data_IF_000729933352
#
_entry.id   IF_000729933352
#
_cell.length_a   1.000
_cell.length_b   1.000
_cell.length_c   1.000
_cell.angle_alpha   90.00
_cell.angle_beta   90.00
_cell.angle_gamma   90.00
#
_symmetry.space_group_name_H-M   'P 1'
#
loop_
_entity.id
_entity.type
_entity.pdbx_description
1 polymer ?
#
# COMPACT_ATOMS: atom_id res chain seq x y z
N UNK A 1 14.24 -5.12 10.01
CA UNK A 1 12.97 -4.18 9.34
C UNK A 1 13.30 -4.93 7.85
N UNK A 2 11.24 -5.66 7.54
CA UNK A 2 11.33 -5.96 6.20
C UNK A 2 11.06 -4.71 5.36
N UNK A 3 11.27 -4.74 4.21
CA UNK A 3 11.23 -3.62 2.93
C UNK A 3 10.24 -3.81 2.07
N UNK A 4 9.27 -3.32 2.06
CA UNK A 4 8.50 -3.62 0.22
C UNK A 4 8.78 -1.89 -0.26
N UNK A 5 8.39 -2.30 -1.69
CA UNK A 5 8.70 -1.26 -2.62
C UNK A 5 7.39 -0.95 -3.43
N UNK A 6 7.12 0.23 -3.25
CA UNK A 6 5.75 1.02 -4.70
C UNK A 6 6.41 1.22 -6.05
N UNK A 7 5.49 0.58 -6.73
CA UNK A 7 5.55 0.17 -7.99
C UNK A 7 4.84 1.39 -8.87
N UNK A 8 5.53 2.26 -9.94
CA UNK A 8 5.02 3.60 -10.25
C UNK A 8 3.43 3.22 -11.11
N UNK A 9 2.44 3.87 -10.51
CA UNK A 9 1.51 3.30 -11.19
C UNK A 9 0.49 3.77 -12.06
N UNK A 10 1.09 5.75 -11.70
CA UNK A 10 0.17 6.74 -12.20
C UNK A 10 -0.46 7.51 -11.28
N UNK A 11 -0.82 7.18 -10.33
CA UNK A 11 -1.47 7.81 -9.42
C UNK A 11 -1.28 8.49 -8.84
N UNK A 12 0.59 8.71 -8.61
CA UNK A 12 1.09 9.90 -8.05
C UNK A 12 1.38 10.82 -9.58
N UNK A 13 1.21 11.25 -10.00
CA UNK A 13 2.15 10.99 -11.53
C UNK A 13 3.49 11.07 -11.41
N UNK A 14 3.40 9.79 -11.02
CA UNK A 14 4.83 9.06 -11.42
C UNK A 14 4.94 8.12 -12.45
N UNK A 15 4.66 8.63 -13.61
CA UNK A 15 4.42 8.48 -14.98
C UNK A 15 4.11 9.40 -16.11
N UNK A 16 4.69 10.49 -15.71
CA UNK A 16 4.25 11.95 -16.28
C UNK A 16 5.35 11.58 -17.26
N UNK A 17 5.04 11.80 -18.75
CA UNK A 17 6.19 12.29 -19.65
C UNK A 17 6.31 10.28 -20.29
N UNK A 18 5.83 9.55 -19.58
CA UNK A 18 6.36 8.25 -20.57
C UNK A 18 4.77 7.69 -21.35
N UNK A 19 5.66 7.70 -22.69
CA UNK A 19 3.74 7.26 -23.43
C UNK A 19 3.67 5.98 -22.58
N UNK A 20 2.03 5.69 -23.52
CA UNK A 20 1.49 4.99 -22.90
C UNK A 20 1.96 3.73 -22.96
N UNK A 21 2.30 3.29 -24.38
CA UNK A 21 2.26 1.79 -24.82
C UNK A 21 4.17 1.55 -23.77
N UNK A 22 4.62 2.21 -22.88
CA UNK A 22 6.06 2.13 -22.62
C UNK A 22 5.27 1.83 -21.01
N UNK A 23 4.48 2.42 -20.50
CA UNK A 23 4.41 2.66 -19.30
C UNK A 23 4.35 1.00 -18.66
N UNK A 24 3.61 0.10 -18.95
CA UNK A 24 3.20 -1.03 -18.56
C UNK A 24 5.16 -1.66 -18.62
N UNK A 25 5.47 -1.19 -19.52
CA UNK A 25 7.28 -2.11 -19.38
C UNK A 25 8.28 -1.74 -18.59
N UNK A 26 7.64 -0.19 -18.25
CA UNK A 26 8.51 0.50 -16.72
C UNK A 26 7.92 -0.05 -15.36
N UNK A 27 6.73 -0.86 -15.18
CA UNK A 27 5.90 -1.67 -14.24
C UNK A 27 6.32 -2.61 -14.03
N UNK A 28 6.78 -3.17 -15.07
CA UNK A 28 7.07 -4.66 -14.98
C UNK A 28 8.95 -5.01 -14.37
N UNK A 29 9.21 -3.81 -15.30
CA UNK A 29 11.14 -4.16 -15.46
C UNK A 29 11.24 -3.57 -13.49
N UNK A 30 10.79 -2.92 -13.39
CA UNK A 30 11.04 -2.52 -11.80
C UNK A 30 10.20 -3.59 -10.86
N UNK A 31 9.27 -4.10 -11.29
CA UNK A 31 9.16 -5.49 -10.43
C UNK A 31 10.01 -6.82 -10.67
N UNK A 32 10.60 -6.78 -11.75
CA UNK A 32 11.12 -8.05 -12.08
C UNK A 32 12.33 -7.63 -11.47
N UNK A 33 12.93 -6.36 -11.58
CA UNK A 33 14.36 -6.04 -11.11
C UNK A 33 14.10 -6.37 -9.11
N UNK A 34 12.86 -5.75 -8.75
CA UNK A 34 12.75 -6.08 -7.22
C UNK A 34 12.54 -7.88 -6.83
N UNK A 35 11.67 -8.37 -8.02
CA UNK A 35 11.54 -10.43 -8.10
C UNK A 35 13.27 -10.77 -7.92
N UNK A 36 14.29 -10.24 -8.58
CA UNK A 36 15.68 -10.91 -8.50
C UNK A 36 16.48 -10.57 -7.85
N UNK A 37 16.16 -9.57 -7.06
CA UNK A 37 16.38 -8.98 -5.69
C UNK A 37 16.68 -9.85 -4.78
N UNK A 38 17.47 -9.70 -3.50
CA UNK A 38 16.51 -9.89 -2.50
C UNK A 38 16.34 -8.63 -1.23
N UNK A 39 16.53 -7.31 -1.56
CA UNK A 39 16.48 -5.96 -0.87
C UNK A 39 15.08 -5.84 -0.28
N UNK A 40 13.91 -6.37 -1.65
CA UNK A 40 12.48 -6.00 -1.55
C UNK A 40 11.89 -7.65 -1.13
N UNK A 41 10.81 -7.38 -0.07
CA UNK A 41 10.19 -8.55 0.36
C UNK A 41 8.71 -8.39 -0.70
N UNK A 42 8.32 -7.69 -0.88
CA UNK A 42 7.21 -7.40 -1.02
C UNK A 42 7.12 -5.94 -2.22
N UNK A 43 6.06 -5.81 -3.11
CA UNK A 43 5.81 -4.70 -4.71
C UNK A 43 4.38 -4.51 -4.05
N UNK A 44 4.15 -3.54 -4.40
CA UNK A 44 2.92 -2.89 -3.44
C UNK A 44 2.46 -1.51 -5.00
N UNK A 45 1.16 -1.85 -4.85
CA UNK A 45 0.27 -0.83 -6.03
C UNK A 45 -1.16 -0.35 -4.96
N UNK A 46 -1.61 1.13 -5.84
CA UNK A 46 -2.89 1.78 -4.92
C UNK A 46 -3.94 0.99 -5.74
N UNK A 47 -4.52 1.19 -5.09
CA UNK A 47 -6.18 1.06 -5.68
C UNK A 47 -6.83 2.82 -5.81
N UNK A 48 -6.06 3.20 -6.50
CA UNK A 48 -7.20 4.65 -7.38
C UNK A 48 -7.37 4.15 -8.87
N UNK A 49 -8.38 5.30 -9.31
CA UNK A 49 -8.64 5.35 -10.90
C UNK A 49 -8.00 6.54 -11.53
N UNK A 50 -7.98 7.87 -10.18
CA UNK A 50 -7.68 9.09 -10.75
C UNK A 50 -6.58 9.49 -9.92
N UNK A 51 -5.59 10.59 -10.77
CA UNK A 51 -4.55 11.30 -10.01
C UNK A 51 -4.67 11.80 -8.38
N UNK A 52 -3.82 11.71 -8.09
CA UNK A 52 -3.23 13.20 -6.80
C UNK A 52 -2.45 14.20 -7.22
N UNK A 53 -2.59 15.43 -6.79
CA UNK A 53 -3.50 15.98 -5.58
C UNK A 53 -4.54 16.19 -6.17
N UNK A 54 -4.83 16.46 -7.78
CA UNK A 54 -6.13 16.57 -8.44
C UNK A 54 -6.45 15.47 -9.27
N UNK A 55 -6.83 15.21 -10.05
CA UNK A 55 -7.94 14.20 -11.09
C UNK A 55 -6.93 15.32 -12.51
N UNK A 56 -6.24 14.62 -13.15
CA UNK A 56 -5.84 14.67 -14.43
C UNK A 56 -6.34 14.30 -15.72
N UNK A 57 -5.15 14.48 -16.77
CA UNK A 57 -5.72 13.40 -18.17
C UNK A 57 -4.25 12.36 -17.97
N UNK A 58 -3.29 12.21 -16.56
CA UNK A 58 -2.68 11.34 -16.88
C UNK A 58 -2.86 10.08 -16.15
N UNK A 59 -1.96 9.02 -16.84
CA UNK A 59 -2.67 7.30 -16.43
C UNK A 59 -2.52 7.35 -15.18
N UNK A 60 -3.40 6.23 -14.43
CA UNK A 60 -3.60 5.60 -13.80
C UNK A 60 -4.09 4.28 -14.19
N UNK A 61 -3.44 3.09 -13.67
CA UNK A 61 -3.82 1.92 -13.97
C UNK A 61 -4.15 1.00 -12.96
N UNK A 62 -5.02 0.47 -12.72
CA UNK A 62 -6.32 -0.31 -12.21
C UNK A 62 -5.12 -1.08 -11.47
N UNK A 63 -5.41 -1.44 -10.49
CA UNK A 63 -4.74 -2.33 -9.16
C UNK A 63 -4.69 -3.53 -9.45
N UNK A 64 -5.98 -4.34 -9.27
CA UNK A 64 -6.26 -5.85 -9.52
C UNK A 64 -5.41 -6.53 -10.46
N UNK A 65 -5.90 -5.63 -12.00
CA UNK A 65 -5.18 -5.92 -13.36
C UNK A 65 -3.91 -5.96 -13.07
N UNK A 66 -3.51 -5.15 -12.38
CA UNK A 66 -1.50 -4.77 -12.27
C UNK A 66 -1.11 -6.11 -11.38
N UNK A 67 -2.09 -6.28 -10.58
CA UNK A 67 -1.53 -7.69 -9.43
C UNK A 67 -1.66 -8.58 -10.41
N UNK A 68 -2.39 -8.50 -11.20
CA UNK A 68 -2.46 -10.48 -11.65
C UNK A 68 -1.51 -10.38 -13.09
N UNK A 69 -0.91 -9.48 -13.49
CA UNK A 69 0.10 -9.31 -14.71
C UNK A 69 1.49 -8.91 -13.26
N UNK A 70 1.54 -8.91 -12.65
CA UNK A 70 2.82 -8.97 -11.77
C UNK A 70 2.90 -10.34 -11.87
N UNK A 71 1.98 -11.12 -10.78
CA UNK A 71 1.89 -12.18 -10.47
C UNK A 71 2.37 -13.33 -11.43
N UNK A 72 1.73 -13.19 -12.92
CA UNK A 72 2.61 -13.85 -13.70
C UNK A 72 3.96 -13.71 -14.29
N UNK A 73 4.53 -12.59 -13.53
CA UNK A 73 5.51 -12.08 -14.56
C UNK A 73 6.76 -11.97 -13.39
N UNK A 74 6.37 -12.40 -12.12
CA UNK A 74 7.22 -12.36 -11.29
C UNK A 74 6.92 -13.54 -10.88
N UNK A 75 8.15 -13.79 -9.84
CA UNK A 75 8.32 -15.52 -8.98
C UNK A 75 8.59 -15.95 -7.62
N UNK A 76 9.29 -14.63 -6.97
CA UNK A 76 9.75 -15.09 -5.52
C UNK A 76 8.66 -13.59 -4.54
N UNK A 77 8.68 -11.93 -5.17
CA UNK A 77 8.34 -11.36 -4.66
C UNK A 77 6.80 -11.00 -4.12
N UNK A 78 6.36 -10.92 -3.27
CA UNK A 78 4.76 -10.64 -2.52
C UNK A 78 4.29 -9.28 -3.45
N UNK A 79 2.90 -9.69 -3.59
CA UNK A 79 2.52 -8.85 -4.42
C UNK A 79 1.14 -8.33 -3.32
N UNK A 80 1.23 -6.77 -2.97
CA UNK A 80 -0.07 -6.19 -2.26
C UNK A 80 -0.43 -5.00 -2.69
N UNK A 81 -1.23 -5.03 -2.15
CA UNK A 81 -2.27 -3.70 -2.29
C UNK A 81 -2.30 -2.40 -1.04
N UNK A 82 -2.03 -1.18 -1.10
CA UNK A 82 -1.90 -0.61 0.09
C UNK A 82 -2.50 0.94 -0.53
N UNK A 83 -4.13 0.84 -0.04
CA UNK A 83 -4.56 -0.31 0.32
C UNK A 83 -5.80 -0.23 -0.64
N UNK A 84 -6.48 -1.79 -1.19
CA UNK A 84 -7.98 -1.94 -1.81
C UNK A 84 -8.60 -1.13 -0.89
N UNK A 85 -9.52 -0.34 -1.69
CA UNK A 85 -10.70 0.38 -1.39
C UNK A 85 -12.12 -0.84 -1.48
N UNK A 86 -12.28 -1.14 0.12
CA UNK A 86 -13.51 -2.48 0.32
C UNK A 86 -14.69 -2.21 -0.93
N UNK A 87 -15.25 -1.21 -0.39
CA UNK A 87 -16.85 -0.63 -1.31
C UNK A 87 -16.29 -0.59 -3.16
N UNK A 88 -15.10 -0.62 -3.92
CA UNK A 88 -15.46 -0.61 -4.74
C UNK A 88 -15.22 -1.64 -5.35
N UNK A 89 -15.45 -2.64 -4.92
CA UNK A 89 -15.83 -4.00 -5.40
C UNK A 89 -16.68 -4.79 -4.04
N UNK A 90 -17.73 -5.43 -4.54
CA UNK A 90 -18.52 -6.49 -3.93
C UNK A 90 -17.17 -7.34 -3.23
N UNK A 91 -17.27 -7.12 -1.87
CA UNK A 91 -16.46 -8.63 -1.38
C UNK A 91 -15.88 -9.46 -1.07
N UNK A 92 -17.42 -10.55 -1.99
CA UNK A 92 -17.29 -12.38 -2.35
C UNK A 92 -16.95 -12.31 -3.20
N UNK A 93 -16.91 -11.08 -4.62
CA UNK A 93 -16.09 -11.25 -5.63
C UNK A 93 -14.75 -10.74 -5.48
N UNK A 94 -14.48 -10.08 -4.99
CA UNK A 94 -12.77 -9.71 -4.42
C UNK A 94 -11.90 -10.69 -3.99
N UNK A 95 -12.80 -11.63 -2.72
CA UNK A 95 -12.13 -12.38 -2.23
C UNK A 95 -11.96 -13.89 -3.48
N UNK A 96 -12.79 -14.00 -4.78
CA UNK A 96 -12.71 -14.99 -5.71
C UNK A 96 -11.27 -14.19 -6.60
N UNK A 97 -11.21 -13.22 -6.61
CA UNK A 97 -10.23 -12.41 -7.44
C UNK A 97 -8.71 -12.61 -6.97
N UNK A 98 -8.95 -12.12 -5.70
CA UNK A 98 -7.52 -12.30 -4.91
C UNK A 98 -7.07 -14.03 -4.71
N UNK A 99 -7.94 -14.45 -4.47
CA UNK A 99 -7.34 -16.12 -4.39
C UNK A 99 -7.34 -16.75 -5.82
N UNK A 100 -7.96 -15.95 -6.71
CA UNK A 100 -7.30 -16.75 -8.40
C UNK A 100 -5.76 -15.65 -8.63
N UNK A 101 -5.69 -14.60 -7.94
CA UNK A 101 -4.14 -14.23 -8.39
C UNK A 101 -2.89 -14.99 -7.38
N UNK A 102 -3.80 -15.42 -6.30
CA UNK A 102 -2.58 -15.81 -5.19
C UNK A 102 -2.17 -17.32 -5.77
N UNK A 103 -3.15 -17.83 -6.52
CA UNK A 103 -3.35 -19.36 -7.30
C UNK A 103 -2.17 -19.08 -8.77
N UNK A 104 -2.37 -17.56 -9.15
CA UNK A 104 -1.66 -17.51 -10.64
C UNK A 104 0.11 -17.30 -9.46
N UNK A 105 0.05 -16.59 -8.77
CA UNK A 105 1.05 -15.98 -8.18
C UNK A 105 2.02 -17.15 -7.01
N UNK A 106 1.44 -18.38 -7.25
CA UNK A 106 2.29 -19.83 -6.20
C UNK A 106 1.98 -19.30 -4.91
N UNK A 107 0.82 -17.97 -4.30
CA UNK A 107 0.91 -18.27 -2.43
C UNK A 107 1.62 -16.55 -2.19
N UNK A 108 1.88 -15.74 -2.96
CA UNK A 108 1.93 -14.72 -2.66
C UNK A 108 1.85 -13.18 -2.74
N UNK A 109 0.05 -13.52 -2.48
CA UNK A 109 -0.72 -12.39 -2.44
C UNK A 109 -0.74 -11.98 -0.61
N UNK A 110 -0.95 -10.23 -0.68
CA UNK A 110 -0.87 -9.68 0.53
C UNK A 110 -2.62 -9.06 0.14
N UNK A 111 -3.29 -8.58 1.60
CA UNK A 111 -4.58 -8.52 1.23
C UNK A 111 -3.95 -6.39 1.96
N UNK A 112 -3.76 -5.83 1.19
CA UNK A 112 -3.86 -4.61 1.88
C UNK A 112 -5.44 -4.35 1.90
N UNK A 113 -6.07 -4.08 2.92
CA UNK A 113 -7.78 -2.82 2.56
C UNK A 113 -7.54 -2.38 3.91
N UNK A 114 -9.00 -1.19 3.46
CA UNK A 114 -8.90 -0.34 3.92
C UNK A 114 -10.28 0.51 3.63
N UNK A 115 -10.28 1.50 4.30
CA UNK A 115 -12.40 2.13 4.02
C UNK A 115 -12.71 2.90 2.76
N UNK A 116 -11.19 3.42 2.28
CA UNK A 116 -11.66 4.42 1.13
C UNK A 116 -11.43 5.98 1.56
N UNK A 117 -10.85 6.64 0.85
CA UNK A 117 -10.84 8.20 1.42
C UNK A 117 -11.16 8.99 0.20
N UNK A 118 -10.64 8.66 -0.84
CA UNK A 118 -10.72 9.75 -2.35
C UNK A 118 -12.27 9.84 -2.44
N UNK A 119 -13.24 11.04 -2.06
CA UNK A 119 -14.08 11.59 -2.44
C UNK A 119 -14.46 11.26 -4.16
N UNK A 120 -13.87 12.30 -4.87
CA UNK A 120 -13.39 12.44 -6.08
C UNK A 120 -14.05 11.15 -6.81
N UNK A 121 -13.29 9.77 -6.69
CA UNK A 121 -13.15 8.89 -7.31
C UNK A 121 -14.81 8.07 -6.88
N UNK A 122 -15.26 7.83 -6.05
CA UNK A 122 -16.54 7.79 -5.23
C UNK A 122 -17.81 8.03 -6.63
N UNK A 123 -17.58 9.10 -6.37
CA UNK A 123 -18.64 10.08 -6.34
C UNK A 123 -18.37 9.86 -8.47
N UNK A 124 -17.34 9.82 -8.95
CA UNK A 124 -17.08 9.97 -10.75
C UNK A 124 -17.57 8.47 -10.87
N UNK A 125 -17.16 7.37 -10.31
CA UNK A 125 -17.68 6.10 -10.49
C UNK A 125 -18.84 5.21 -10.17
N UNK A 126 -19.50 6.48 -9.85
CA UNK A 126 -21.30 6.06 -9.33
C UNK A 126 -21.33 5.46 -8.00
N UNK A 127 -20.05 5.42 -7.26
CA UNK A 127 -20.07 4.49 -5.51
C UNK A 127 -20.98 5.40 -4.69
N UNK A 128 -21.44 6.75 -5.36
CA UNK A 128 -21.81 7.60 -4.03
C UNK A 128 -20.14 8.12 -3.23
N UNK A 129 -20.67 8.62 -1.80
CA UNK A 129 -19.73 8.76 -0.94
C UNK A 129 -19.96 8.69 0.36
N UNK A 130 -20.38 7.76 1.32
CA UNK A 130 -21.11 7.25 2.28
C UNK A 130 -20.32 8.27 3.38
N UNK A 131 -20.63 8.21 4.63
CA UNK A 131 -20.46 8.64 5.90
C UNK A 131 -18.96 7.27 6.15
N UNK A 132 -17.86 8.13 6.94
CA UNK A 132 -16.62 7.33 7.17
C UNK A 132 -17.25 6.25 8.23
N UNK A 133 -18.71 6.48 8.97
CA UNK A 133 -18.71 4.95 9.88
C UNK A 133 -19.38 3.86 8.79
N UNK A 134 -20.15 4.32 7.63
CA UNK A 134 -20.18 3.47 7.29
C UNK A 134 -19.35 2.64 6.13
N UNK A 135 -18.59 3.56 5.38
CA UNK A 135 -17.28 3.18 5.22
C UNK A 135 -16.71 1.94 5.96
N UNK A 136 -16.03 2.14 7.12
CA UNK A 136 -15.66 1.61 8.28
C UNK A 136 -16.52 0.48 8.51
N UNK A 137 -17.62 0.52 8.30
CA UNK A 137 -18.39 -0.77 9.02
C UNK A 137 -18.66 -1.87 7.68
N UNK A 138 -18.80 -0.98 6.54
CA UNK A 138 -18.19 -2.36 5.09
C UNK A 138 -16.92 -2.81 5.09
N UNK A 139 -15.99 -2.18 5.68
CA UNK A 139 -14.37 -2.64 5.71
C UNK A 139 -14.51 -3.69 6.88
N UNK A 140 -15.75 -3.56 8.29
CA UNK A 140 -15.48 -4.93 9.02
C UNK A 140 -16.34 -6.03 8.54
N UNK A 141 -17.57 -5.90 8.06
CA UNK A 141 -18.16 -7.06 7.26
C UNK A 141 -17.44 -7.85 5.91
N UNK A 142 -16.37 -6.93 5.08
CA UNK A 142 -15.98 -7.47 4.38
C UNK A 142 -14.77 -8.35 4.19
N UNK A 143 -13.92 -7.65 5.65
CA UNK A 143 -13.38 -9.00 5.99
C UNK A 143 -13.45 -10.32 6.42
N UNK A 144 -15.04 -9.98 7.33
CA UNK A 144 -15.52 -11.10 7.76
C UNK A 144 -15.84 -12.40 6.07
N UNK A 145 -16.29 -11.66 5.17
CA UNK A 145 -16.56 -12.43 4.35
C UNK A 145 -15.17 -12.69 3.36
N UNK A 146 -14.17 -12.12 3.59
CA UNK A 146 -12.95 -12.58 2.89
C UNK A 146 -12.67 -13.95 3.69
N UNK A 147 -12.38 -13.84 5.52
CA UNK A 147 -11.96 -14.82 5.94
C UNK A 147 -12.84 -16.06 6.10
N UNK A 148 -13.88 -16.01 6.19
CA UNK A 148 -15.29 -17.17 5.49
C UNK A 148 -14.64 -17.57 3.90
N UNK A 149 -14.91 -17.09 3.04
CA UNK A 149 -14.14 -17.22 1.67
C UNK A 149 -12.79 -18.32 1.50
N UNK A 150 -11.84 -17.62 2.37
CA UNK A 150 -10.47 -18.25 1.90
C UNK A 150 -10.38 -19.28 3.29
N UNK A 151 -11.58 -19.35 4.13
CA UNK A 151 -10.93 -21.15 4.95
C UNK A 151 -12.02 -21.89 4.51
N UNK A 152 -12.52 -21.75 4.03
CA UNK A 152 -13.90 -22.68 4.23
C UNK A 152 -14.39 -23.09 2.67
N UNK A 153 -13.91 -21.96 1.99
CA UNK A 153 -14.14 -21.82 0.17
C UNK A 153 -15.80 -21.17 0.13
N UNK A 154 -16.49 -20.99 1.36
CA UNK A 154 -17.65 -20.18 1.44
C UNK A 154 -18.19 -19.37 2.18
N UNK A 155 -18.79 -17.97 1.67
CA UNK A 155 -18.77 -16.89 2.55
C UNK A 155 -20.70 -16.95 2.45
N UNK A 156 -21.12 -16.52 3.43
CA UNK A 156 -22.38 -16.34 3.89
C UNK A 156 -22.53 -15.51 5.06
N UNK A 157 -22.85 -13.85 4.80
CA UNK A 157 -23.03 -12.99 5.85
C UNK A 157 -24.59 -12.53 5.24
N UNK A 158 -25.29 -12.33 6.51
CA UNK A 158 -26.47 -11.38 6.34
C UNK A 158 -26.39 -10.28 7.21
N UNK A 159 -25.62 -9.46 6.64
CA UNK A 159 -24.74 -7.60 7.52
C UNK A 159 -25.86 -6.88 6.95
N UNK A 160 -24.96 -5.87 7.77
CA UNK A 160 -25.97 -4.28 7.71
C UNK A 160 -25.65 -3.78 5.62
N UNK A 161 -24.73 -4.17 5.85
CA UNK A 161 -24.13 -3.13 4.12
C UNK A 161 -24.07 -4.58 2.90
N UNK A 162 -23.48 -5.99 3.00
CA UNK A 162 -23.36 -7.00 2.67
C UNK A 162 -24.40 -7.82 2.78
N UNK A 163 -24.89 -8.68 1.83
CA UNK A 163 -25.59 -9.50 2.13
C UNK A 163 -25.28 -10.95 0.92
N UNK A 164 -24.72 -11.49 1.41
CA UNK A 164 -24.25 -12.84 0.94
C UNK A 164 -24.27 -14.28 0.76
N UNK A 165 -24.99 -15.02 0.10
CA UNK A 165 -25.72 -16.09 0.46
C UNK A 165 -24.96 -17.33 0.11
N UNK A 166 -24.04 -17.89 0.67
CA UNK A 166 -23.50 -18.99 0.19
C UNK A 166 -22.42 -19.19 -1.19
N UNK A 167 -21.67 -17.40 -1.14
CA UNK A 167 -20.68 -17.61 -2.61
C UNK A 167 -19.49 -18.42 -2.15
N UNK A 168 -19.15 -18.82 -3.14
CA UNK A 168 -17.93 -20.03 -3.29
C UNK A 168 -16.90 -19.66 -3.98
N UNK A 169 -16.09 -19.73 -3.37
CA UNK A 169 -14.56 -19.32 -3.68
C UNK A 169 -13.77 -20.18 -3.53
N UNK A 170 -14.05 -20.94 -4.97
CA UNK A 170 -12.71 -22.28 -5.31
C UNK A 170 -11.98 -21.76 -6.40
N UNK A 171 -11.13 -22.09 -6.66
CA UNK A 171 -9.83 -22.41 -5.50
C UNK A 171 -9.97 -21.85 -4.17
N UNK A 172 -9.59 -22.68 -3.58
CA UNK A 172 -8.79 -21.69 -2.28
C UNK A 172 -7.65 -21.32 -2.49
N UNK A 173 -7.14 -19.99 -1.70
CA UNK A 173 -6.18 -19.38 -1.74
C UNK A 173 -4.58 -20.26 -1.35
N UNK A 174 -3.42 -20.59 -2.20
CA UNK A 174 -2.64 -21.48 -1.69
C UNK A 174 -1.65 -21.47 -0.56
N UNK A 175 -1.96 -19.73 0.47
CA UNK A 175 -1.66 -19.43 1.63
C UNK A 175 -2.61 -20.72 2.51
N UNK A 176 -1.60 -21.13 3.34
CA UNK A 176 -2.59 -21.98 4.60
C UNK A 176 -3.46 -20.81 5.69
N UNK A 177 -4.49 -21.11 5.99
CA UNK A 177 -5.01 -19.82 6.65
C UNK A 177 -5.29 -19.00 6.01
N UNK A 178 -5.46 -18.42 4.43
CA UNK A 178 -6.07 -17.60 4.17
C UNK A 178 -4.61 -16.61 3.38
N UNK A 179 -5.30 -15.54 2.65
CA UNK A 179 -4.33 -14.63 2.27
C UNK A 179 -4.20 -13.51 3.34
N UNK A 180 -3.08 -13.34 4.13
CA UNK A 180 -2.58 -11.90 4.98
C UNK A 180 -3.53 -11.12 4.90
N UNK A 181 -4.17 -10.81 5.79
CA UNK A 181 -5.07 -9.13 5.85
C UNK A 181 -4.07 -8.08 6.59
N UNK A 182 -4.37 -6.91 6.02
CA UNK A 182 -2.97 -5.96 5.76
C UNK A 182 -4.43 -4.57 6.03
N UNK A 183 -4.91 -4.38 7.65
CA UNK A 183 -5.56 -3.35 8.07
C UNK A 183 -5.13 -1.96 7.66
N UNK A 184 -5.67 -0.76 6.42
CA UNK A 184 -4.71 -0.02 6.53
C UNK A 184 -5.73 1.51 6.55
N UNK A 185 -4.81 2.51 7.50
CA UNK A 185 -5.63 3.24 7.78
C UNK A 185 -5.53 3.96 9.40
N UNK A 186 -5.41 4.92 9.96
CA UNK A 186 -5.04 5.40 10.78
C UNK A 186 -5.68 5.49 11.61
N UNK A 187 -7.75 5.12 11.37
CA UNK A 187 -8.76 5.32 12.54
C UNK A 187 -8.92 4.80 13.38
N UNK A 188 -8.83 5.69 14.74
CA UNK A 188 -8.35 4.96 16.03
C UNK A 188 -9.55 3.95 16.75
N UNK A 189 -10.13 4.57 16.23
CA UNK A 189 -11.88 3.35 17.35
C UNK A 189 -12.58 2.32 16.64
N UNK A 190 -12.67 2.02 14.88
CA UNK A 190 -12.97 1.58 14.49
C UNK A 190 -11.70 0.23 13.50
N UNK A 191 -10.52 1.89 12.95
CA UNK A 191 -9.90 0.50 11.98
C UNK A 191 -8.74 -0.24 12.99
N UNK A 192 -8.25 0.57 14.06
CA UNK A 192 -7.57 -0.23 14.69
C UNK A 192 -8.11 -1.18 15.18
N UNK A 193 -9.72 -1.15 15.50
CA UNK A 193 -10.37 -2.13 16.37
C UNK A 193 -10.51 -3.62 15.45
N UNK A 194 -10.76 -3.64 13.84
CA UNK A 194 -10.63 -4.03 13.00
C UNK A 194 -9.30 -5.12 13.02
N UNK A 195 -8.53 -4.07 12.86
CA UNK A 195 -6.93 -4.70 12.96
C UNK A 195 -6.98 -5.21 13.84
N UNK A 196 -7.18 -5.19 15.25
CA UNK A 196 -6.57 -5.71 16.02
C UNK A 196 -7.54 -7.40 16.48
N UNK A 197 -8.69 -6.99 15.57
CA UNK A 197 -9.69 -8.65 15.39
C UNK A 197 -9.47 -9.06 14.64
N UNK A 198 -8.95 -8.84 13.07
CA UNK A 198 -8.59 -9.64 12.29
C UNK A 198 -7.41 -9.75 11.35
N UNK A 199 -6.55 -9.10 11.54
CA UNK A 199 -5.48 -8.77 10.60
C UNK A 199 -4.17 -9.29 11.54
N UNK A 200 -3.36 -9.75 10.41
CA UNK A 200 -2.00 -10.24 10.13
C UNK A 200 -1.14 -8.85 10.60
N UNK A 201 -1.19 -7.76 9.57
CA UNK A 201 -0.48 -6.81 9.53
C UNK A 201 -1.11 -5.06 9.60
N UNK A 202 -0.84 -4.20 10.16
CA UNK A 202 -1.65 -2.76 9.93
C UNK A 202 -0.64 -2.31 9.34
N UNK A 203 -1.36 -1.20 9.03
CA UNK A 203 -0.43 -0.16 8.18
C UNK A 203 -1.04 1.30 8.55
N UNK A 204 -0.37 2.01 9.31
CA UNK A 204 -0.89 3.35 9.38
C UNK A 204 1.36 4.59 9.51
N UNK A 205 0.48 6.22 9.75
CA UNK A 205 1.72 6.86 9.60
C UNK A 205 3.09 6.05 10.58
N UNK A 206 3.96 6.58 9.60
CA UNK A 206 5.42 6.28 10.07
C UNK A 206 6.46 7.50 11.04
N UNK A 207 5.59 8.64 11.26
CA UNK A 207 6.43 9.30 12.50
C UNK A 207 6.06 8.90 13.38
N UNK A 208 7.76 9.05 14.28
CA UNK A 208 7.35 8.47 16.25
C UNK A 208 6.53 8.62 16.97
N UNK A 209 5.52 9.74 16.56
CA UNK A 209 4.94 9.95 18.12
C UNK A 209 3.41 9.32 17.58
N UNK A 210 2.54 9.62 15.86
CA UNK A 210 2.04 9.30 15.58
C UNK A 210 1.94 7.34 15.76
N UNK A 211 3.26 6.68 15.49
CA UNK A 211 3.43 5.51 15.85
C UNK A 211 3.12 4.98 16.71
N UNK A 212 3.96 5.42 17.93
CA UNK A 212 3.45 5.01 19.37
C UNK A 212 2.28 5.53 19.61
N UNK A 213 1.68 6.32 19.38
CA UNK A 213 0.46 6.74 19.84
C UNK A 213 -0.89 5.30 19.56
N UNK A 214 -0.67 5.09 17.91
CA UNK A 214 -1.27 3.64 17.12
C UNK A 214 -1.15 2.90 17.90
N UNK A 215 0.48 2.45 17.89
CA UNK A 215 0.93 1.06 18.85
C UNK A 215 -0.04 1.03 19.91
N UNK A 216 0.02 1.80 20.72
CA UNK A 216 -0.62 2.17 22.05
C UNK A 216 -2.16 1.81 22.30
N UNK A 217 -2.82 2.32 21.22
CA UNK A 217 -4.40 2.40 20.47
C UNK A 217 -4.72 0.58 20.47
N UNK A 218 -3.68 0.03 19.08
CA UNK A 218 -3.81 -1.53 18.57
C UNK A 218 -3.91 -2.56 19.92
N UNK A 219 -2.58 -1.49 20.58
CA UNK A 219 -2.69 -3.02 22.37
C UNK A 219 -3.77 -2.71 23.02
N UNK A 220 -4.52 -2.19 23.37
CA UNK A 220 -5.58 -1.89 24.36
C UNK A 220 -6.69 -2.67 23.20
N UNK A 221 -6.86 -2.55 21.95
CA UNK A 221 -8.09 -3.29 21.17
C UNK A 221 -7.94 -4.55 21.18
N UNK A 222 -6.45 -5.14 21.31
CA UNK A 222 -5.89 -6.69 21.04
C UNK A 222 -6.73 -6.90 22.43
N UNK A 223 -6.09 -5.94 23.95
CA UNK A 223 -6.67 -6.67 24.84
C UNK A 223 -8.05 -6.89 25.00
N UNK A 224 -9.03 -5.96 24.83
CA UNK A 224 -10.24 -5.84 24.43
C UNK A 224 -10.94 -7.42 23.81
N UNK A 225 -10.63 -7.30 22.67
CA UNK A 225 -11.03 -8.48 21.99
C UNK A 225 -10.77 -9.79 22.08
N UNK A 226 -9.13 -9.80 22.84
CA UNK A 226 -8.50 -11.30 23.28
C UNK A 226 -7.64 -11.79 22.03
N UNK A 227 -7.16 -10.70 21.58
CA UNK A 227 -6.18 -11.19 20.48
C UNK A 227 -4.85 -10.88 21.51
N UNK A 228 -3.42 -11.09 20.38
CA UNK A 228 -2.12 -10.49 20.55
C UNK A 228 -1.34 -9.96 19.72
N UNK A 229 -1.78 -8.95 20.78
CA UNK A 229 -0.86 -7.30 20.06
C UNK A 229 0.99 -7.93 19.31
N UNK A 230 1.47 -8.86 19.74
CA UNK A 230 2.67 -9.02 18.99
C UNK A 230 2.43 -10.12 18.14
N UNK A 231 1.25 -10.68 17.67
CA UNK A 231 1.37 -11.47 16.60
C UNK A 231 0.81 -10.68 15.10
N UNK A 232 0.44 -9.48 15.18
CA UNK A 232 0.06 -8.27 14.59
C UNK A 232 1.23 -7.49 14.35
N UNK A 233 1.84 -7.60 12.95
CA UNK A 233 3.24 -7.05 12.45
C UNK A 233 2.53 -5.57 12.16
N UNK A 234 3.20 -4.55 12.73
CA UNK A 234 3.30 -3.28 12.45
C UNK A 234 4.30 -2.32 11.47
N UNK A 235 3.16 -1.99 10.00
CA UNK A 235 3.74 -1.17 9.21
C UNK A 235 3.70 -0.07 8.81
N UNK A 236 4.53 0.84 8.42
CA UNK A 236 3.92 2.43 7.72
C UNK A 236 4.45 2.64 5.82
N UNK A 237 4.00 3.14 5.43
CA UNK A 237 4.24 3.72 4.09
C UNK A 237 5.59 5.25 4.20
N UNK A 238 6.20 5.18 3.42
CA UNK A 238 7.03 5.93 3.19
C UNK A 238 7.44 6.87 2.19
N UNK A 239 7.31 8.42 1.58
CA UNK A 239 7.69 8.39 0.44
C UNK A 239 9.18 9.05 0.93
N UNK A 240 9.92 7.99 -0.67
CA UNK A 240 11.03 8.24 0.00
C UNK A 240 11.95 9.62 -0.95
N UNK A 241 12.86 9.91 -0.62
CA UNK A 241 14.26 10.57 -1.94
C UNK A 241 14.85 10.64 -1.31
N UNK A 242 16.46 9.87 -2.05
CA UNK A 242 17.73 10.04 -1.07
C UNK A 242 18.40 10.41 -2.27
N UNK A 243 20.14 11.00 -1.54
CA UNK A 243 20.72 11.39 -2.58
C UNK A 243 22.03 11.18 -1.70
N UNK A 244 23.19 10.80 -1.75
CA UNK A 244 24.49 10.79 -1.74
C UNK A 244 24.74 12.33 -0.29
N UNK A 245 24.66 13.40 -1.12
CA UNK A 245 24.41 14.44 -0.28
C UNK A 245 23.16 14.99 -0.43
N UNK A 246 23.00 16.25 0.87
CA UNK A 246 21.66 17.12 0.61
C UNK A 246 21.58 17.67 -0.82
N UNK A 247 22.94 18.17 -1.52
CA UNK A 247 22.61 18.99 -1.92
C UNK A 247 21.71 18.36 -3.53
N UNK A 248 21.86 16.58 -3.71
CA UNK A 248 21.62 15.88 -4.97
C UNK A 248 20.01 15.60 -4.12
N UNK A 249 20.03 15.56 -2.60
CA UNK A 249 18.59 15.30 -1.93
C UNK A 249 17.77 16.46 -2.78
N UNK A 250 17.87 17.70 -2.97
CA UNK A 250 17.52 18.77 -3.31
C UNK A 250 17.63 18.84 -4.35
N UNK A 251 18.23 18.73 -5.36
CA UNK A 251 17.96 18.51 -6.69
C UNK A 251 17.05 17.41 -7.57
N UNK A 252 16.90 16.62 -6.55
CA UNK A 252 15.89 15.18 -6.86
C UNK A 252 14.45 16.01 -6.29
N UNK A 253 14.16 16.55 -5.68
CA UNK A 253 12.95 17.06 -4.70
C UNK A 253 12.64 18.31 -6.30
N UNK A 254 13.66 19.37 -6.43
CA UNK A 254 13.20 20.05 -7.84
C UNK A 254 13.12 19.69 -8.66
N UNK A 255 13.80 18.61 -9.61
CA UNK A 255 13.53 17.76 -10.71
C UNK A 255 12.27 17.17 -9.90
N UNK A 256 11.67 16.48 -9.24
CA UNK A 256 10.22 16.50 -9.17
C UNK A 256 9.20 17.01 -9.55
N UNK A 257 9.23 18.05 -8.78
CA UNK A 257 8.77 19.36 -8.76
C UNK A 257 8.06 19.79 -10.34
N UNK A 258 9.61 19.88 -11.07
CA UNK A 258 9.67 20.38 -12.42
C UNK A 258 9.09 19.08 -13.57
N UNK A 259 9.15 18.14 -12.97
CA UNK A 259 8.65 16.62 -13.79
C UNK A 259 6.79 17.05 -13.49
N UNK A 260 6.54 17.03 -12.70
CA UNK A 260 4.59 17.66 -12.21
C UNK A 260 4.35 18.78 -12.83
N UNK A 261 5.31 19.63 -13.23
CA UNK A 261 4.79 20.84 -13.91
C UNK A 261 4.05 20.96 -14.74
N UNK A 262 4.02 20.03 -15.93
CA UNK A 262 3.27 19.98 -17.08
C UNK A 262 1.85 19.66 -16.58
N UNK A 263 1.39 18.68 -15.92
CA UNK A 263 0.04 17.86 -15.16
C UNK A 263 -0.58 18.82 -14.45
N UNK A 264 0.14 19.77 -12.99
CA UNK A 264 -0.55 20.63 -11.94
C UNK A 264 0.17 21.98 -12.18
N UNK A 265 0.90 22.57 -13.02
CA UNK A 265 1.18 24.01 -12.82
C UNK A 265 2.60 24.21 -11.87
N UNK A 266 3.53 24.91 -11.79
CA UNK A 266 4.55 25.12 -11.53
C UNK A 266 4.38 25.26 -9.90
N UNK A 267 3.60 25.96 -9.35
CA UNK A 267 3.32 26.41 -7.78
C UNK A 267 2.53 25.19 -7.33
N UNK A 268 1.66 24.98 -7.97
CA UNK A 268 1.20 23.33 -7.27
C UNK A 268 1.99 21.97 -7.22
N UNK A 269 2.45 22.08 -8.22
CA UNK A 269 3.98 20.86 -8.07
C UNK A 269 4.83 21.24 -7.28
N UNK A 270 5.09 22.64 -6.74
CA UNK A 270 5.91 22.62 -5.34
C UNK A 270 5.52 22.44 -4.50
N UNK A 271 4.14 23.01 -3.78
CA UNK A 271 3.00 22.81 -3.16
C UNK A 271 3.42 21.29 -2.68
N UNK A 272 2.64 20.45 -3.77
CA UNK A 272 2.87 19.15 -3.93
C UNK A 272 4.12 18.32 -3.36
N UNK A 273 4.82 18.58 -4.01
CA UNK A 273 6.03 18.01 -3.20
C UNK A 273 6.40 18.28 -2.08
N UNK A 274 6.77 19.51 -1.50
CA UNK A 274 7.14 20.21 -0.42
C UNK A 274 6.03 19.42 0.83
N UNK A 275 4.69 18.99 0.59
CA UNK A 275 3.44 18.69 1.32
C UNK A 275 4.01 16.61 1.51
N UNK A 276 3.77 16.16 0.61
CA UNK A 276 4.68 14.92 0.72
C UNK A 276 5.80 14.57 0.89
N UNK A 277 7.24 15.66 1.07
CA UNK A 277 8.35 14.83 1.29
C UNK A 277 9.20 15.42 2.61
N UNK A 278 8.66 17.36 2.74
CA UNK A 278 9.20 17.74 3.89
C UNK A 278 9.45 17.19 5.27
N UNK A 279 8.27 16.72 5.71
CA UNK A 279 8.60 15.90 7.10
C UNK A 279 8.61 14.17 6.63
N UNK A 280 8.70 14.22 5.64
CA UNK A 280 9.16 12.43 5.37
C UNK A 280 10.43 11.95 6.08
N UNK A 281 10.60 10.85 7.13
CA UNK A 281 11.45 10.32 7.70
C UNK A 281 12.46 9.72 6.73
N UNK A 282 11.92 9.14 5.73
CA UNK A 282 12.74 8.77 4.50
C UNK A 282 13.11 9.68 3.53
N UNK A 283 13.47 10.70 3.53
CA UNK A 283 13.97 12.21 2.52
C UNK A 283 14.92 12.11 3.42
N UNK A 284 16.74 12.05 2.58
CA UNK A 284 17.77 12.85 3.30
C UNK A 284 18.92 11.89 2.55
N UNK A 285 20.12 12.15 3.05
CA UNK A 285 21.19 10.84 2.92
C UNK A 285 20.76 9.68 3.38
N UNK A 286 21.61 8.53 3.10
CA UNK A 286 21.43 7.57 3.78
C UNK A 286 21.65 7.39 5.20
N UNK A 287 22.81 8.31 5.99
CA UNK A 287 23.08 8.41 7.22
C UNK A 287 21.53 9.15 8.18
N UNK A 288 21.21 10.39 7.35
CA UNK A 288 20.27 10.58 8.36
C UNK A 288 18.47 9.69 7.60
N UNK A 289 18.23 8.74 6.88
CA UNK A 289 16.77 7.98 6.33
C UNK A 289 17.16 6.89 7.67
N UNK A 290 18.34 6.00 7.53
CA UNK A 290 18.53 5.45 8.89
C UNK A 290 18.50 5.75 10.00
N UNK A 291 19.15 7.06 10.68
CA UNK A 291 18.55 7.78 11.60
C UNK A 291 17.04 7.32 12.01
N UNK A 292 16.40 8.17 11.18
CA UNK A 292 14.91 8.64 11.49
C UNK A 292 14.48 7.03 11.08
N UNK A 293 14.43 6.18 10.66
CA UNK A 293 13.89 5.09 9.87
C UNK A 293 14.12 4.06 11.67
N UNK A 294 15.83 4.27 12.13
CA UNK A 294 16.03 3.26 13.17
C UNK A 294 14.92 3.83 14.63
N UNK A 295 14.75 5.14 14.86
CA UNK A 295 13.71 5.50 15.54
C UNK A 295 12.24 5.01 15.62
N UNK A 296 12.01 4.67 14.66
CA UNK A 296 10.67 4.13 14.74
C UNK A 296 10.47 2.68 14.42
N UNK A 297 11.47 1.81 14.19
CA UNK A 297 11.83 0.62 14.33
C UNK A 297 12.07 0.49 15.81
N UNK A 298 12.48 1.23 16.53
CA UNK A 298 12.69 0.94 18.18
C UNK A 298 11.33 1.20 18.78
N UNK A 299 10.54 1.60 18.20
CA UNK A 299 9.31 1.97 18.69
C UNK A 299 8.33 0.38 18.13
N UNK A 300 8.78 -0.66 17.37
CA UNK A 300 8.00 -1.70 17.03
C UNK A 300 8.25 -1.19 15.41
N UNK A 301 8.03 -0.43 14.21
CA UNK A 301 8.10 -0.93 13.10
C UNK A 301 9.04 -1.80 12.33
N UNK A 302 8.01 -2.88 11.95
CA UNK A 302 9.12 -4.11 11.45
C UNK A 302 8.92 -4.13 10.40
N UNK A 303 7.92 -3.50 9.37
CA UNK A 303 7.52 -3.70 7.65
C UNK A 303 7.71 -2.11 7.13
N UNK A 304 8.63 -2.15 6.58
CA UNK A 304 8.46 -0.56 5.68
C UNK A 304 8.40 -0.42 4.37
N UNK A 305 7.15 0.08 3.63
CA UNK A 305 6.73 0.43 2.55
C UNK A 305 7.26 1.36 1.68
N UNK A 306 7.89 1.42 0.72
CA UNK A 306 8.92 2.95 -0.02
C UNK A 306 8.18 3.08 -1.21
N UNK A 307 7.76 4.42 -1.34
CA UNK A 307 7.56 4.96 -2.26
C UNK A 307 8.61 6.00 -2.83
N UNK A 308 9.45 5.92 -4.26
CA UNK A 308 10.24 6.14 -5.19
C UNK A 308 10.26 7.21 -5.86
N UNK A 309 9.61 8.03 -6.19
CA UNK A 309 8.64 8.99 -7.28
C UNK A 309 9.53 9.55 -8.57
N UNK A 310 10.96 9.04 -8.21
CA UNK A 310 11.82 8.72 -9.56
C UNK A 310 11.98 7.32 -10.16
N UNK A 311 11.50 6.50 -9.44
CA UNK A 311 11.24 5.02 -9.65
C UNK A 311 11.20 4.75 -11.39
N UNK A 312 10.10 5.18 -12.18
CA UNK A 312 9.65 5.37 -13.34
C UNK A 312 11.15 5.67 -14.06
N UNK A 313 11.80 6.59 -14.22
CA UNK A 313 13.20 7.48 -14.89
C UNK A 313 14.40 7.13 -14.31
N UNK A 314 14.30 7.03 -12.87
CA UNK A 314 15.83 6.91 -12.28
C UNK A 314 15.95 6.01 -11.52
N UNK A 315 16.76 4.86 -11.20
CA UNK A 315 17.16 3.97 -10.45
C UNK A 315 18.18 4.31 -8.90
N UNK A 316 18.89 5.13 -9.39
CA UNK A 316 19.38 5.27 -8.59
C UNK A 316 19.71 6.04 -7.33
N UNK A 317 18.23 6.24 -7.17
CA UNK A 317 18.17 6.51 -5.62
C UNK A 317 17.92 5.27 -5.15
N UNK A 318 16.54 4.20 -5.56
CA UNK A 318 16.46 2.84 -5.05
C UNK A 318 17.94 2.16 -4.72
N UNK A 319 18.41 2.25 -5.80
CA UNK A 319 19.68 1.32 -5.60
C UNK A 319 20.92 1.87 -4.58
N UNK A 320 21.01 3.42 -4.02
CA UNK A 320 21.28 3.65 -3.56
C UNK A 320 21.02 3.35 -1.89
N UNK A 321 19.83 3.61 -1.87
CA UNK A 321 18.40 2.86 -0.51
C UNK A 321 18.95 1.28 -0.41
N UNK A 322 19.31 0.50 -1.27
CA UNK A 322 19.28 -1.24 -1.28
C UNK A 322 20.91 -1.33 -1.17
N UNK A 323 21.63 -0.59 -1.07
CA UNK A 323 22.99 -0.44 -1.03
C UNK A 323 23.51 0.03 0.85
N UNK A 324 22.54 0.94 0.94
CA UNK A 324 23.04 1.98 2.03
C UNK A 324 22.75 1.64 3.19
N UNK A 325 20.74 1.81 3.14
CA UNK A 325 19.77 1.63 4.04
C UNK A 325 19.70 0.24 4.25
N UNK A 326 18.98 -0.33 3.75
CA UNK A 326 18.91 -1.90 3.94
C UNK A 326 19.05 -2.59 4.62
N UNK A 327 20.60 -2.68 4.55
CA UNK A 327 21.25 -3.62 5.15
C UNK A 327 21.43 -3.09 6.53
N UNK A 328 21.76 -1.87 6.61
CA UNK A 328 21.43 -0.85 8.40
C UNK A 328 20.67 -1.55 9.37
N UNK A 329 19.41 -1.45 8.50
CA UNK A 329 17.93 -1.86 9.29
C UNK A 329 17.71 -3.21 9.57
N UNK A 330 18.08 -4.26 8.58
CA UNK A 330 17.51 -5.16 8.70
C UNK A 330 17.89 -6.19 10.17
#
# INVERSE_FOLDING_TARGET
VRFGIFIPQGWRLDLVGIEPGAQWGVMRDLAQRADAGQDWESLWVYDHFHTVPVPTEEATHEAWTLMSAFAATTTRIRLGQMCTAISYRNPAYLAKVAATVDLVSGGRVEMGIGGGWYEHEWRAYGYGFPSAGERLGRLDEGVQIFRQAWTTGTATLDGKYYQVDGARVYPLPLQEGGIPIWVAGGGEKVTLRIAAQYAQYTNFAGDPETFTRKSELLRDHCAAVGTDFDAITRSSNFNTVIGATEAEVRERLDALASRLTPALGADAAQDWVTKLYADSPAVGTPEQIIENLSRVRDLGLAYAIHNFPESAYDLSGVELFEREVIPALR
#
